data_IF_811640730827
#
_entry.id   IF_811640730827
#
_cell.length_a   1.000
_cell.length_b   1.000
_cell.length_c   1.000
_cell.angle_alpha   90.00
_cell.angle_beta   90.00
_cell.angle_gamma   90.00
#
_symmetry.space_group_name_H-M   'P 1'
#
loop_
_entity.id
_entity.type
_entity.pdbx_description
1 polymer ?
#
# COMPACT_ATOMS: atom_id res chain seq x y z
N UNK A 1 55.16 4.43 45.36
CA UNK A 1 55.44 3.86 43.49
C UNK A 1 54.46 4.97 42.53
N UNK A 2 54.75 6.21 42.05
CA UNK A 2 56.23 6.39 41.46
C UNK A 2 55.73 6.70 40.10
N UNK A 3 56.23 7.91 39.23
CA UNK A 3 56.73 8.37 38.23
C UNK A 3 55.27 8.33 37.09
N UNK A 4 55.29 9.02 36.10
CA UNK A 4 56.32 10.53 35.26
C UNK A 4 55.11 11.00 34.74
N UNK A 5 54.52 11.59 34.36
CA UNK A 5 55.50 12.59 33.22
C UNK A 5 55.42 11.78 31.28
N UNK A 6 54.70 12.70 30.73
CA UNK A 6 55.08 13.94 30.22
C UNK A 6 54.61 14.64 28.76
N UNK A 7 54.24 15.74 28.52
CA UNK A 7 54.31 16.60 27.35
C UNK A 7 53.37 16.27 26.22
N UNK A 8 52.63 17.30 26.15
CA UNK A 8 53.03 18.76 25.69
C UNK A 8 52.94 19.38 24.59
N UNK A 9 53.07 20.43 23.96
CA UNK A 9 52.17 20.48 22.85
C UNK A 9 53.20 21.50 21.98
N UNK A 10 52.12 21.49 20.84
CA UNK A 10 51.98 22.89 19.68
C UNK A 10 53.04 23.67 19.03
N UNK A 11 53.48 23.88 18.06
CA UNK A 11 54.15 25.04 18.13
C UNK A 11 53.53 25.95 16.41
N UNK A 12 53.18 26.66 16.87
CA UNK A 12 52.89 27.94 15.68
C UNK A 12 54.51 28.39 14.62
N UNK A 13 54.27 28.64 13.69
CA UNK A 13 54.50 29.93 12.45
C UNK A 13 54.09 30.24 11.51
N UNK A 14 54.07 31.06 11.23
CA UNK A 14 53.73 32.23 9.33
C UNK A 14 54.40 31.73 8.88
N UNK A 15 54.27 31.70 7.35
CA UNK A 15 54.94 32.31 6.15
C UNK A 15 54.41 32.04 4.86
N UNK A 16 54.16 32.03 3.71
CA UNK A 16 54.02 33.50 3.38
C UNK A 16 53.89 33.99 1.51
N UNK A 17 52.92 34.49 1.16
CA UNK A 17 52.73 34.65 -0.28
C UNK A 17 52.92 33.48 -1.43
N UNK A 18 52.53 33.25 -2.79
CA UNK A 18 51.81 34.70 -3.31
C UNK A 18 51.51 33.77 -4.48
N UNK A 19 50.61 34.32 -5.27
CA UNK A 19 50.15 34.96 -6.97
C UNK A 19 48.76 34.25 -7.11
N UNK A 20 47.80 34.94 -6.72
CA UNK A 20 47.45 35.53 -7.75
C UNK A 20 46.40 34.49 -9.28
N UNK A 21 44.72 34.46 -8.94
CA UNK A 21 43.77 34.92 -10.19
C UNK A 21 42.51 34.23 -10.10
N UNK A 22 41.81 35.17 -9.20
CA UNK A 22 40.58 35.54 -9.78
C UNK A 22 39.62 34.60 -10.90
N UNK A 23 38.64 33.87 -10.17
CA UNK A 23 36.92 34.18 -10.73
C UNK A 23 35.97 32.99 -9.71
N UNK A 24 35.17 33.61 -9.04
CA UNK A 24 33.93 34.17 -9.86
C UNK A 24 33.04 32.86 -9.72
N UNK A 25 32.37 32.94 -8.56
CA UNK A 25 30.72 32.33 -8.96
C UNK A 25 31.20 31.14 -7.82
N UNK A 26 30.62 30.60 -6.91
CA UNK A 26 29.88 30.18 -5.98
C UNK A 26 28.70 29.40 -7.00
N UNK A 27 29.04 28.13 -7.58
CA UNK A 27 28.28 27.27 -8.01
C UNK A 27 27.81 25.82 -7.07
N UNK A 28 27.28 26.45 -6.11
CA UNK A 28 27.01 24.84 -5.14
C UNK A 28 26.55 23.89 -6.28
N UNK A 29 26.99 23.01 -6.49
CA UNK A 29 26.83 21.49 -6.95
C UNK A 29 25.61 20.94 -6.03
N UNK A 30 24.54 21.58 -6.75
CA UNK A 30 22.91 20.97 -6.25
C UNK A 30 23.18 19.18 -6.75
N UNK A 31 23.42 18.22 -5.50
CA UNK A 31 23.35 16.67 -6.13
C UNK A 31 22.31 16.41 -6.73
N UNK A 32 20.80 17.10 -6.73
CA UNK A 32 19.68 16.48 -7.15
C UNK A 32 19.74 16.83 -8.82
N UNK A 33 20.78 17.18 -9.80
CA UNK A 33 20.73 17.43 -10.80
C UNK A 33 21.04 16.08 -11.45
N UNK A 34 21.85 15.29 -10.53
CA UNK A 34 21.80 13.51 -11.11
C UNK A 34 20.30 12.95 -10.86
N UNK A 35 19.47 13.12 -9.92
CA UNK A 35 17.94 12.72 -9.81
C UNK A 35 17.71 13.57 -10.71
N UNK A 36 17.27 14.33 -11.62
CA UNK A 36 16.22 14.36 -12.73
C UNK A 36 16.53 14.30 -14.01
N UNK A 37 18.43 13.44 -14.21
CA UNK A 37 18.77 12.82 -15.02
C UNK A 37 17.76 11.12 -15.54
N UNK A 38 17.94 10.58 -13.77
CA UNK A 38 17.50 9.56 -13.61
C UNK A 38 15.66 9.26 -14.07
N UNK A 39 15.51 10.47 -13.68
CA UNK A 39 13.75 10.68 -14.11
C UNK A 39 13.35 10.90 -15.60
N UNK A 40 14.19 11.50 -16.07
CA UNK A 40 14.33 11.85 -17.34
C UNK A 40 14.61 10.80 -18.56
N UNK A 41 15.43 9.48 -17.72
CA UNK A 41 16.01 8.47 -18.22
C UNK A 41 14.85 7.20 -18.17
N UNK A 42 13.85 7.13 -17.08
CA UNK A 42 12.80 6.85 -17.14
C UNK A 42 11.78 6.98 -18.57
N UNK A 43 12.10 6.54 -19.35
CA UNK A 43 11.98 6.58 -20.81
C UNK A 43 10.60 5.53 -20.31
N UNK A 44 9.33 6.01 -20.83
CA UNK A 44 7.64 5.77 -20.79
C UNK A 44 8.15 3.87 -19.95
N UNK A 45 7.79 3.91 -18.50
CA UNK A 45 7.12 3.37 -17.89
C UNK A 45 5.35 3.33 -18.24
N UNK A 46 5.29 2.69 -19.40
CA UNK A 46 3.74 2.77 -20.03
C UNK A 46 3.14 1.44 -18.66
N UNK A 47 2.69 2.00 -17.73
CA UNK A 47 2.17 1.16 -16.95
C UNK A 47 0.80 0.91 -17.77
N UNK A 48 0.45 0.03 -18.58
CA UNK A 48 -0.30 -0.28 -18.94
C UNK A 48 -1.27 -1.37 -17.67
N UNK A 49 -1.91 -0.62 -16.64
CA UNK A 49 -2.59 -1.47 -15.61
C UNK A 49 -3.40 -1.82 -16.87
N UNK A 50 -3.78 -3.07 -16.82
CA UNK A 50 -5.32 -3.79 -17.56
C UNK A 50 -6.39 -3.51 -16.63
N UNK A 51 -6.61 -2.37 -16.59
CA UNK A 51 -8.03 -1.73 -15.50
C UNK A 51 -9.48 -3.10 -15.77
N UNK A 52 -9.12 -3.77 -16.97
CA UNK A 52 -10.69 -4.65 -17.25
C UNK A 52 -9.96 -5.81 -16.58
N UNK A 53 -8.85 -6.14 -16.55
CA UNK A 53 -8.44 -7.18 -15.75
C UNK A 53 -9.02 -6.90 -14.25
N UNK A 54 -8.35 -5.84 -13.66
CA UNK A 54 -8.83 -4.97 -12.26
C UNK A 54 -10.13 -4.88 -11.85
N UNK A 55 -11.28 -4.65 -12.91
CA UNK A 55 -12.36 -4.98 -13.18
C UNK A 55 -13.28 -5.86 -12.46
N UNK A 56 -13.01 -6.92 -13.71
CA UNK A 56 -13.02 -8.50 -13.53
C UNK A 56 -12.67 -9.13 -12.06
N UNK A 57 -11.27 -8.98 -11.65
CA UNK A 57 -11.41 -9.26 -10.38
C UNK A 57 -11.82 -8.79 -9.31
N UNK A 58 -12.35 -7.47 -9.25
CA UNK A 58 -12.91 -7.39 -8.01
C UNK A 58 -14.68 -7.78 -8.09
N UNK A 59 -15.07 -7.46 -9.53
CA UNK A 59 -16.46 -8.11 -9.80
C UNK A 59 -16.34 -9.63 -9.25
N UNK A 60 -14.98 -10.54 -9.66
CA UNK A 60 -14.80 -11.88 -9.53
C UNK A 60 -15.10 -11.72 -7.73
N UNK A 61 -14.66 -11.36 -7.09
CA UNK A 61 -14.33 -11.02 -5.76
C UNK A 61 -15.99 -10.36 -4.57
N UNK A 62 -16.72 -10.09 -5.57
CA UNK A 62 -17.70 -9.51 -5.47
C UNK A 62 -18.54 -10.44 -5.52
N UNK A 63 -18.70 -11.59 -6.55
CA UNK A 63 -19.64 -12.48 -6.43
C UNK A 63 -19.16 -13.78 -5.68
N UNK A 64 -18.01 -13.82 -5.40
CA UNK A 64 -17.64 -14.77 -3.93
C UNK A 64 -17.82 -14.40 -2.78
N UNK A 65 -17.93 -13.11 -2.20
CA UNK A 65 -18.52 -12.80 -1.00
C UNK A 65 -20.04 -13.17 -0.86
N UNK A 66 -20.89 -12.82 -1.90
CA UNK A 66 -21.88 -13.26 -1.81
C UNK A 66 -22.33 -14.44 -2.02
N UNK A 67 -21.54 -15.37 -2.50
CA UNK A 67 -21.82 -17.15 -2.27
C UNK A 67 -21.38 -17.53 -0.66
N UNK A 68 -20.20 -16.23 -0.25
CA UNK A 68 -20.28 -17.01 1.16
C UNK A 68 -21.25 -16.24 1.91
N UNK A 69 -22.02 -15.53 2.40
CA UNK A 69 -23.25 -14.70 2.73
C UNK A 69 -24.55 -15.35 2.41
N UNK A 70 -24.48 -16.19 0.97
CA UNK A 70 -25.46 -17.17 0.64
C UNK A 70 -25.36 -18.54 1.71
N UNK A 71 -24.11 -18.91 1.74
CA UNK A 71 -23.52 -20.68 2.98
C UNK A 71 -23.91 -20.17 3.93
N UNK A 72 -23.38 -18.85 4.91
CA UNK A 72 -23.53 -18.32 6.19
C UNK A 72 -24.93 -18.43 6.62
N UNK A 73 -26.01 -17.97 5.76
CA UNK A 73 -27.30 -17.88 5.85
C UNK A 73 -27.93 -19.18 5.88
N UNK A 74 -27.38 -20.19 4.78
CA UNK A 74 -27.83 -21.39 4.83
C UNK A 74 -27.50 -21.80 6.69
N UNK A 75 -26.22 -21.77 6.92
CA UNK A 75 -25.73 -22.17 8.24
C UNK A 75 -26.91 -21.90 9.46
N UNK A 76 -27.19 -20.82 9.13
CA UNK A 76 -28.35 -19.90 10.09
C UNK A 76 -29.37 -20.58 10.30
N UNK A 77 -29.96 -21.13 8.89
CA UNK A 77 -31.35 -21.69 8.94
C UNK A 77 -31.36 -22.86 9.40
N UNK A 78 -30.22 -23.89 8.98
CA UNK A 78 -29.87 -24.71 9.20
C UNK A 78 -29.86 -25.21 11.22
N UNK A 79 -29.23 -24.48 11.56
CA UNK A 79 -28.99 -23.99 13.28
C UNK A 79 -30.23 -23.93 13.73
N UNK A 80 -31.51 -23.28 13.27
CA UNK A 80 -32.28 -22.60 13.63
C UNK A 80 -33.92 -23.91 13.72
N UNK A 81 -33.17 -24.36 12.47
CA UNK A 81 -34.37 -25.80 12.34
C UNK A 81 -33.90 -26.92 13.21
N UNK A 82 -32.60 -27.07 13.49
CA UNK A 82 -32.06 -28.12 14.22
C UNK A 82 -32.25 -27.57 16.32
N UNK A 83 -32.68 -26.76 16.64
CA UNK A 83 -33.18 -26.15 17.40
C UNK A 83 -34.25 -26.29 18.16
N UNK A 84 -35.36 -26.77 16.81
CA UNK A 84 -36.71 -26.99 17.17
C UNK A 84 -36.71 -28.54 17.35
N UNK A 85 -35.52 -29.48 17.51
CA UNK A 85 -36.06 -30.88 17.61
C UNK A 85 -35.06 -31.28 18.64
N UNK A 86 -33.70 -30.86 18.56
CA UNK A 86 -32.44 -30.54 19.68
C UNK A 86 -32.74 -29.75 20.53
N UNK A 87 -33.12 -30.22 22.48
CA UNK A 87 -33.24 -29.39 22.72
C UNK A 87 -32.81 -29.82 24.37
N UNK A 88 -32.21 -28.54 24.78
CA UNK A 88 -31.40 -28.99 26.45
C UNK A 88 -30.46 -28.23 26.78
N UNK A 89 -29.47 -29.08 27.64
CA UNK A 89 -28.50 -27.70 27.56
C UNK A 89 -27.53 -28.04 26.66
N UNK A 90 -27.36 -29.13 26.23
CA UNK A 90 -26.15 -29.54 24.60
C UNK A 90 -26.67 -28.00 23.79
N UNK A 91 -28.11 -28.09 23.15
CA UNK A 91 -28.31 -27.00 22.12
C UNK A 91 -27.89 -26.17 22.45
N UNK A 92 -28.06 -25.72 24.06
CA UNK A 92 -27.88 -24.16 24.09
C UNK A 92 -26.53 -23.99 24.35
N UNK A 93 -25.56 -24.70 24.74
CA UNK A 93 -24.05 -24.54 24.26
C UNK A 93 -23.79 -25.02 22.69
N UNK A 94 -24.32 -25.37 22.09
CA UNK A 94 -24.13 -25.55 20.73
C UNK A 94 -24.55 -23.98 20.59
N UNK A 95 -26.08 -23.26 20.14
CA UNK A 95 -26.22 -22.09 19.72
C UNK A 95 -25.05 -21.27 19.98
N UNK A 96 -24.82 -21.23 21.25
CA UNK A 96 -23.85 -20.06 21.82
C UNK A 96 -22.71 -19.93 20.85
N UNK A 97 -22.09 -21.10 20.70
CA UNK A 97 -21.13 -21.37 19.67
C UNK A 97 -21.30 -20.76 18.37
N UNK A 98 -22.74 -21.12 18.05
CA UNK A 98 -22.55 -20.14 16.25
C UNK A 98 -22.71 -18.98 16.54
N UNK A 99 -23.86 -18.12 17.25
CA UNK A 99 -24.24 -16.82 17.84
C UNK A 99 -22.52 -16.26 17.85
N UNK A 100 -21.55 -16.50 18.30
CA UNK A 100 -20.55 -16.21 18.66
C UNK A 100 -19.30 -16.26 17.32
N UNK A 101 -19.64 -17.32 16.25
CA UNK A 101 -18.90 -17.51 15.00
C UNK A 101 -19.75 -15.99 13.81
N UNK A 102 -21.12 -16.12 14.03
CA UNK A 102 -21.98 -15.64 12.93
C UNK A 102 -21.20 -14.11 12.77
N UNK A 103 -20.44 -12.98 13.76
CA UNK A 103 -19.96 -11.92 13.58
C UNK A 103 -19.12 -11.96 12.72
N UNK A 104 -17.68 -13.14 12.84
CA UNK A 104 -16.69 -13.39 12.40
C UNK A 104 -17.23 -13.94 10.89
N UNK A 105 -17.96 -14.57 10.72
CA UNK A 105 -18.05 -14.73 9.25
C UNK A 105 -18.60 -13.71 8.39
N UNK A 106 -19.68 -12.82 9.07
CA UNK A 106 -20.03 -11.86 8.38
C UNK A 106 -18.76 -10.74 8.08
N UNK A 107 -18.00 -10.49 8.95
CA UNK A 107 -16.60 -9.76 8.95
C UNK A 107 -15.77 -10.15 8.05
N UNK A 108 -16.09 -11.46 7.53
CA UNK A 108 -14.78 -11.88 5.91
C UNK A 108 -15.79 -12.09 5.01
N UNK A 109 -16.71 -11.85 5.08
CA UNK A 109 -17.96 -11.03 3.60
C UNK A 109 -17.50 -9.37 3.72
N UNK A 110 -17.72 -8.79 4.34
CA UNK A 110 -17.30 -7.07 4.35
C UNK A 110 -16.01 -7.04 4.08
N UNK A 111 -14.89 -7.78 4.58
CA UNK A 111 -13.52 -7.25 4.08
C UNK A 111 -13.62 -7.72 2.30
N UNK A 112 -13.74 -8.91 1.90
CA UNK A 112 -13.84 -9.33 0.84
C UNK A 112 -14.69 -8.15 -0.22
N UNK A 113 -15.69 -7.49 0.29
CA UNK A 113 -16.65 -6.73 -0.50
C UNK A 113 -15.79 -5.62 -0.62
N UNK A 114 -15.21 -4.60 0.55
CA UNK A 114 -14.55 -3.59 0.48
C UNK A 114 -13.13 -3.72 -0.29
N UNK A 115 -12.23 -4.97 -0.48
CA UNK A 115 -11.60 -5.71 -1.24
C UNK A 115 -11.78 -5.19 -2.83
N UNK A 116 -13.29 -5.86 -2.98
CA UNK A 116 -13.89 -5.90 -4.86
C UNK A 116 -13.98 -4.36 -4.96
N UNK A 117 -14.71 -3.64 -4.35
CA UNK A 117 -14.52 -2.17 -4.22
C UNK A 117 -13.47 -1.58 -4.52
N UNK A 118 -12.17 -1.16 -3.83
CA UNK A 118 -11.24 -1.33 -4.12
C UNK A 118 -10.29 -1.39 -5.45
N UNK A 119 -10.28 -2.37 -5.74
CA UNK A 119 -10.18 -3.23 -7.41
C UNK A 119 -11.51 -2.05 -8.33
N UNK A 120 -12.48 -2.10 -8.06
CA UNK A 120 -13.19 -1.46 -8.72
C UNK A 120 -12.91 -0.37 -9.46
N UNK A 121 -12.90 0.57 -8.14
CA UNK A 121 -12.51 2.11 -7.72
C UNK A 121 -11.35 2.36 -8.86
N UNK A 122 -10.09 1.47 -8.65
CA UNK A 122 -8.40 1.22 -9.06
C UNK A 122 -9.08 1.47 -10.46
N UNK A 123 -9.89 0.33 -10.71
CA UNK A 123 -9.86 0.15 -12.42
C UNK A 123 -10.24 1.54 -12.97
N UNK A 124 -11.55 2.13 -12.55
CA UNK A 124 -12.19 3.12 -12.77
C UNK A 124 -11.47 4.54 -13.01
N UNK A 125 -10.46 4.58 -12.08
CA UNK A 125 -9.49 5.89 -11.81
C UNK A 125 -8.61 5.81 -13.10
N UNK A 126 -8.26 4.29 -13.60
CA UNK A 126 -7.26 4.43 -14.39
C UNK A 126 -7.58 4.51 -15.70
N UNK A 127 -8.90 3.91 -15.77
CA UNK A 127 -9.56 4.15 -17.18
C UNK A 127 -9.93 5.87 -17.33
N UNK A 128 -10.27 6.59 -16.36
CA UNK A 128 -10.30 8.03 -16.83
C UNK A 128 -9.24 8.15 -17.30
N UNK A 129 -8.11 8.04 -16.58
CA UNK A 129 -6.50 8.69 -16.58
C UNK A 129 -6.26 8.50 -17.92
N UNK A 130 -6.21 7.10 -18.62
CA UNK A 130 -6.38 6.53 -19.96
C UNK A 130 -7.37 7.33 -21.00
N UNK A 131 -8.54 7.56 -20.54
CA UNK A 131 -9.63 8.47 -21.83
C UNK A 131 -8.89 10.32 -21.65
N UNK A 132 -8.48 10.25 -20.50
CA UNK A 132 -8.06 11.94 -20.38
C UNK A 132 -7.11 11.92 -20.99
N UNK A 133 -5.47 11.34 -21.12
CA UNK A 133 -4.77 11.51 -21.90
C UNK A 133 -4.84 11.11 -23.30
N UNK A 134 -5.33 10.46 -24.00
CA UNK A 134 -6.20 10.24 -25.06
C UNK A 134 -6.83 11.44 -25.46
N UNK A 135 -7.78 12.27 -25.12
CA UNK A 135 -8.50 13.25 -25.06
C UNK A 135 -7.27 14.87 -25.38
N UNK A 136 -6.40 14.50 -24.41
CA UNK A 136 -5.49 15.62 -24.33
C UNK A 136 -4.35 15.42 -26.01
N UNK A 137 -4.33 14.04 -26.12
CA UNK A 137 -3.19 13.81 -27.15
C UNK A 137 -3.70 13.76 -28.75
N UNK A 138 -5.39 14.03 -28.62
CA UNK A 138 -6.07 14.38 -30.29
C UNK A 138 -6.22 15.89 -30.35
N UNK A 139 -5.84 16.53 -29.11
CA UNK A 139 -6.07 17.88 -28.94
C UNK A 139 -4.64 18.85 -29.27
N UNK A 140 -3.55 18.01 -29.59
CA UNK A 140 -2.19 17.57 -30.26
C UNK A 140 -1.86 17.91 -31.15
#
# INVERSE_FOLDING_TARGET
MGRDGTGGPLPRLVQRGTGTKNNGDAGTRRPWRSFDRLLKERKKMKITVNYEQLYQSGNALHAQAGEYEQLIERINRLMLSTSDVWQGSDNDAFIQQVEILWPQLMRMVYVIESYANVLKTCSQAYEQLQQNRLAQARNL
#
